data_IF_989883435401
#
_entry.id   IF_989883435401
#
_cell.length_a   1.000
_cell.length_b   1.000
_cell.length_c   1.000
_cell.angle_alpha   90.00
_cell.angle_beta   90.00
_cell.angle_gamma   90.00
#
_symmetry.space_group_name_H-M   'P 1'
#
loop_
_entity.id
_entity.type
_entity.pdbx_description
1 polymer ?
#
# COMPACT_ATOMS: atom_id res chain seq x y z
N UNK A 1 29.98 7.18 -17.78
CA UNK A 1 31.34 6.31 -17.11
C UNK A 1 30.76 4.57 -16.98
N UNK A 2 29.55 4.43 -16.34
CA UNK A 2 29.02 3.17 -16.26
C UNK A 2 28.97 2.13 -17.10
N UNK A 3 28.68 3.03 -18.59
CA UNK A 3 28.50 1.78 -19.59
C UNK A 3 29.72 1.26 -19.97
N UNK A 4 30.25 2.45 -20.20
CA UNK A 4 31.99 1.94 -20.86
C UNK A 4 32.43 0.92 -19.78
N UNK A 5 32.28 0.94 -18.71
CA UNK A 5 32.91 -0.02 -17.69
C UNK A 5 31.82 -1.32 -18.03
N UNK A 6 30.47 -1.68 -18.35
CA UNK A 6 29.92 -2.39 -18.59
C UNK A 6 30.63 -3.47 -20.06
N UNK A 7 30.79 -2.63 -20.93
CA UNK A 7 31.39 -2.62 -22.16
C UNK A 7 32.97 -3.59 -22.35
N UNK A 8 33.50 -2.50 -21.52
CA UNK A 8 34.92 -3.66 -20.79
C UNK A 8 34.66 -4.98 -20.10
N UNK A 9 33.95 -5.35 -19.08
CA UNK A 9 33.43 -6.01 -18.62
C UNK A 9 32.93 -7.47 -19.81
N UNK A 10 32.10 -6.65 -20.81
CA UNK A 10 31.32 -7.93 -21.98
C UNK A 10 32.34 -8.13 -22.49
N UNK A 11 33.44 -7.08 -23.50
CA UNK A 11 34.62 -7.59 -24.22
C UNK A 11 35.21 -8.49 -23.08
N UNK A 12 35.75 -8.50 -22.46
CA UNK A 12 36.95 -9.11 -21.28
C UNK A 12 36.11 -10.32 -21.27
N UNK A 13 35.22 -10.76 -20.89
CA UNK A 13 34.13 -11.84 -20.26
C UNK A 13 33.87 -12.48 -22.03
N UNK A 14 33.90 -11.92 -22.99
CA UNK A 14 33.57 -12.35 -24.29
C UNK A 14 32.15 -12.62 -24.77
N UNK A 15 31.09 -11.86 -23.89
CA UNK A 15 29.87 -11.92 -24.17
C UNK A 15 29.10 -11.26 -25.17
N UNK A 16 27.90 -11.30 -25.86
CA UNK A 16 27.39 -10.50 -26.81
C UNK A 16 27.14 -9.45 -25.86
N UNK A 17 26.60 -8.09 -26.98
CA UNK A 17 26.41 -6.90 -26.81
C UNK A 17 25.06 -6.98 -25.55
N UNK A 18 25.30 -5.59 -25.23
CA UNK A 18 24.05 -5.25 -24.03
C UNK A 18 22.49 -4.89 -25.34
N UNK A 19 21.65 -5.34 -24.55
CA UNK A 19 20.08 -4.74 -25.63
C UNK A 19 20.12 -3.10 -25.31
N UNK A 20 19.46 -2.32 -26.41
CA UNK A 20 19.18 -1.40 -26.55
C UNK A 20 18.67 -0.92 -25.09
N UNK A 21 17.67 -1.57 -24.31
CA UNK A 21 17.07 -0.90 -23.07
C UNK A 21 18.20 -0.99 -21.98
N UNK A 22 19.10 -2.37 -21.86
CA UNK A 22 20.00 -2.16 -21.09
C UNK A 22 20.92 -0.97 -21.22
N UNK A 23 21.79 -0.61 -22.32
CA UNK A 23 22.18 0.52 -22.56
C UNK A 23 21.45 1.64 -22.19
N UNK A 24 20.44 1.97 -23.10
CA UNK A 24 19.95 3.02 -22.76
C UNK A 24 19.21 3.17 -20.78
N UNK A 25 19.14 2.31 -20.05
CA UNK A 25 19.17 2.39 -18.45
C UNK A 25 20.29 3.10 -18.02
N UNK A 26 21.26 2.37 -18.57
CA UNK A 26 22.79 2.70 -17.59
C UNK A 26 23.70 3.81 -18.09
N UNK A 27 23.18 4.26 -19.54
CA UNK A 27 23.36 5.66 -19.84
C UNK A 27 22.56 6.86 -19.29
N UNK A 28 21.51 6.72 -19.21
CA UNK A 28 20.79 7.66 -19.10
C UNK A 28 20.08 7.75 -17.30
N UNK A 29 19.95 6.43 -16.96
CA UNK A 29 19.48 6.05 -15.57
C UNK A 29 17.91 5.96 -15.75
N UNK A 30 17.15 6.24 -14.03
CA UNK A 30 15.90 6.69 -14.63
C UNK A 30 15.64 8.53 -14.44
N UNK A 31 15.96 9.49 -15.58
CA UNK A 31 15.52 10.55 -15.59
C UNK A 31 14.39 11.13 -14.94
N UNK A 32 14.11 12.29 -14.26
CA UNK A 32 12.38 12.28 -13.21
C UNK A 32 11.79 12.55 -14.56
N UNK A 33 11.94 13.51 -15.83
CA UNK A 33 11.29 13.19 -17.05
C UNK A 33 10.97 12.27 -17.70
N UNK A 34 11.61 11.24 -17.67
CA UNK A 34 10.74 10.40 -18.24
C UNK A 34 9.55 9.65 -17.53
N UNK A 35 8.66 10.20 -16.60
CA UNK A 35 7.84 9.70 -15.50
C UNK A 35 6.87 11.00 -15.41
N UNK A 36 6.89 12.00 -15.65
CA UNK A 36 6.33 13.18 -15.67
C UNK A 36 4.80 12.95 -15.51
N UNK A 37 4.46 12.33 -16.53
CA UNK A 37 3.23 12.62 -17.09
C UNK A 37 1.92 10.84 -15.87
N UNK A 38 2.99 10.03 -15.60
CA UNK A 38 2.57 8.84 -14.90
C UNK A 38 2.25 8.45 -13.68
N UNK A 39 3.02 9.38 -12.73
CA UNK A 39 3.33 9.31 -11.45
C UNK A 39 3.69 8.06 -10.72
N UNK A 40 4.01 7.21 -11.42
CA UNK A 40 4.67 5.96 -10.76
C UNK A 40 6.12 5.70 -11.22
N UNK A 41 7.22 6.10 -10.38
CA UNK A 41 8.25 5.99 -10.08
C UNK A 41 8.78 4.51 -9.80
N UNK A 42 9.73 3.84 -11.14
CA UNK A 42 10.26 2.65 -10.52
C UNK A 42 11.57 2.70 -9.05
N UNK A 43 11.63 1.78 -8.42
CA UNK A 43 12.05 1.83 -7.37
C UNK A 43 13.73 1.09 -7.19
N UNK A 44 14.92 1.65 -7.05
CA UNK A 44 16.00 1.40 -7.06
C UNK A 44 16.01 0.01 -6.94
N UNK A 45 15.17 -0.67 -6.30
CA UNK A 45 15.14 -2.65 -6.17
C UNK A 45 14.45 -2.98 -7.21
N UNK A 46 13.84 -2.21 -8.17
CA UNK A 46 12.99 -3.12 -9.74
C UNK A 46 14.58 -3.06 -10.48
N UNK A 47 14.94 -1.88 -10.49
CA UNK A 47 16.39 -1.71 -11.37
C UNK A 47 17.56 -2.66 -11.41
N UNK A 48 17.54 -2.68 -10.01
CA UNK A 48 18.66 -3.69 -9.66
C UNK A 48 18.59 -5.11 -10.19
N UNK A 49 17.22 -5.17 -9.68
CA UNK A 49 16.59 -7.28 -10.04
C UNK A 49 16.80 -6.94 -11.54
N UNK A 50 16.31 -5.87 -12.46
CA UNK A 50 16.36 -5.77 -14.08
C UNK A 50 17.65 -6.17 -14.76
N UNK A 51 18.87 -5.10 -14.08
CA UNK A 51 20.41 -5.40 -14.35
C UNK A 51 20.42 -6.63 -14.20
N UNK A 52 20.63 -7.30 -12.97
CA UNK A 52 21.35 -8.40 -12.41
C UNK A 52 20.69 -9.96 -13.30
N UNK A 53 19.47 -9.74 -13.81
CA UNK A 53 18.69 -11.03 -14.20
C UNK A 53 19.22 -10.67 -15.99
N UNK A 54 19.25 -9.54 -16.22
CA UNK A 54 19.99 -9.73 -17.27
C UNK A 54 21.71 -10.23 -17.45
N UNK A 55 22.22 -9.39 -16.66
CA UNK A 55 23.80 -10.12 -16.36
C UNK A 55 23.60 -11.53 -16.25
N UNK A 56 22.61 -12.43 -15.63
CA UNK A 56 22.64 -13.47 -15.56
C UNK A 56 22.42 -14.75 -16.49
N UNK A 57 21.35 -13.86 -17.23
CA UNK A 57 20.55 -14.02 -18.94
C UNK A 57 21.93 -14.17 -20.11
N UNK A 58 22.36 -13.08 -19.60
CA UNK A 58 24.08 -12.90 -20.51
C UNK A 58 25.12 -13.87 -20.14
N UNK A 59 24.95 -14.71 -19.10
CA UNK A 59 25.86 -15.50 -18.43
C UNK A 59 27.06 -15.67 -17.80
N UNK A 60 26.99 -14.41 -17.40
CA UNK A 60 28.02 -13.45 -15.78
C UNK A 60 27.72 -14.25 -14.96
N UNK A 61 28.87 -14.56 -14.41
CA UNK A 61 28.95 -15.11 -12.77
C UNK A 61 28.63 -14.05 -12.20
N UNK A 62 27.82 -14.35 -10.79
CA UNK A 62 27.81 -13.04 -10.02
C UNK A 62 29.24 -12.07 -9.59
N UNK A 63 30.26 -13.00 -9.46
CA UNK A 63 31.23 -11.53 -8.78
C UNK A 63 31.95 -11.17 -9.97
N UNK A 64 31.70 -11.61 -11.64
CA UNK A 64 32.39 -10.76 -12.19
C UNK A 64 31.75 -9.17 -12.18
N UNK A 65 30.03 -8.93 -12.03
CA UNK A 65 29.53 -7.80 -12.47
C UNK A 65 29.14 -7.48 -11.25
N UNK A 66 29.52 -7.67 -9.82
CA UNK A 66 29.27 -7.47 -8.39
C UNK A 66 30.05 -5.77 -8.13
N UNK A 67 31.07 -5.75 -8.40
CA UNK A 67 31.00 -4.57 -8.18
C UNK A 67 30.83 -3.24 -9.33
N UNK A 68 30.68 -3.50 -10.51
CA UNK A 68 30.04 -3.19 -11.66
C UNK A 68 28.40 -2.49 -10.96
N UNK A 69 28.11 -3.38 -10.63
CA UNK A 69 26.43 -2.39 -10.31
C UNK A 69 26.15 -2.50 -9.12
N UNK A 70 26.97 -2.70 -7.78
CA UNK A 70 27.14 -1.81 -6.69
C UNK A 70 27.45 -0.64 -6.51
N UNK A 71 28.80 -0.04 -7.55
CA UNK A 71 28.96 1.08 -7.77
C UNK A 71 27.88 1.94 -8.95
N UNK A 72 27.16 1.57 -9.40
CA UNK A 72 26.04 1.96 -10.67
C UNK A 72 24.92 2.37 -9.47
N UNK A 73 25.01 1.69 -8.67
CA UNK A 73 23.64 1.58 -7.77
C UNK A 73 23.86 2.78 -6.95
N UNK A 74 24.53 2.87 -6.43
CA UNK A 74 25.40 4.08 -5.58
C UNK A 74 25.67 5.43 -5.98
N UNK A 75 26.22 5.21 -7.15
CA UNK A 75 26.13 6.44 -8.20
C UNK A 75 25.63 7.34 -8.78
N UNK A 76 24.34 6.11 -9.60
CA UNK A 76 22.99 6.62 -10.06
C UNK A 76 21.74 6.33 -9.57
N UNK A 77 21.75 5.26 -9.21
CA UNK A 77 20.39 4.73 -8.57
C UNK A 77 20.05 5.52 -7.07
N UNK A 78 21.41 6.20 -6.57
CA UNK A 78 21.09 6.51 -5.11
C UNK A 78 20.05 7.99 -5.55
N UNK A 79 19.84 8.65 -6.41
CA UNK A 79 19.27 9.56 -6.91
C UNK A 79 17.92 9.41 -6.03
N UNK A 80 17.22 8.12 -6.25
CA UNK A 80 15.81 7.35 -6.54
C UNK A 80 15.53 7.04 -5.24
N UNK A 81 16.65 6.82 -4.02
CA UNK A 81 16.53 6.03 -3.14
C UNK A 81 17.01 7.03 -1.49
N UNK A 82 15.83 6.52 -1.02
CA UNK A 82 16.15 7.33 0.78
C UNK A 82 17.52 6.24 1.26
N UNK A 83 18.10 5.69 0.88
CA UNK A 83 18.86 4.30 1.58
C UNK A 83 20.34 5.08 1.81
N UNK A 84 21.06 4.78 2.94
CA UNK A 84 22.63 5.30 2.66
C UNK A 84 23.15 4.51 1.43
N UNK A 85 24.39 4.92 0.94
CA UNK A 85 25.62 4.28 0.08
C UNK A 85 25.45 2.92 1.15
N UNK A 86 25.92 2.83 2.42
CA UNK A 86 26.51 1.77 2.97
C UNK A 86 25.17 0.57 2.61
N UNK A 87 23.65 1.00 2.75
CA UNK A 87 22.51 0.24 2.64
C UNK A 87 22.39 -0.15 1.14
N UNK A 88 22.88 0.99 0.41
CA UNK A 88 22.83 -0.20 -1.23
C UNK A 88 23.52 -0.39 -1.34
N UNK A 89 24.83 -0.92 -1.16
CA UNK A 89 25.92 -1.50 -1.36
C UNK A 89 25.42 -2.91 -0.72
N UNK A 90 24.74 -3.20 0.55
CA UNK A 90 24.77 -4.19 0.66
C UNK A 90 23.64 -4.91 0.28
N UNK A 91 22.63 -3.75 0.52
CA UNK A 91 21.10 -4.74 -0.44
C UNK A 91 21.18 -5.01 -1.92
N UNK A 92 22.21 -4.14 -2.62
CA UNK A 92 22.46 -4.74 -4.02
C UNK A 92 22.97 -6.13 -4.36
N UNK A 93 24.03 -6.06 -3.27
CA UNK A 93 24.98 -7.51 -2.58
C UNK A 93 24.27 -8.75 -2.65
N UNK A 94 22.71 -8.84 -1.92
CA UNK A 94 21.83 -9.86 -1.45
C UNK A 94 21.41 -9.41 -2.67
N UNK A 95 20.54 -8.62 -3.61
CA UNK A 95 19.83 -9.11 -4.67
C UNK A 95 20.93 -9.82 -6.10
N UNK A 96 22.01 -9.75 -6.23
CA UNK A 96 22.62 -10.53 -7.18
C UNK A 96 22.55 -11.90 -6.77
N UNK A 97 23.03 -11.95 -5.58
CA UNK A 97 22.52 -13.35 -5.00
C UNK A 97 21.76 -14.45 -4.66
N UNK A 98 20.70 -13.10 -4.88
CA UNK A 98 19.40 -13.86 -4.67
C UNK A 98 18.92 -14.35 -6.08
N UNK A 99 19.37 -13.42 -6.93
CA UNK A 99 19.01 -13.74 -8.39
C UNK A 99 19.65 -14.83 -8.76
N UNK A 100 20.91 -14.93 -8.57
CA UNK A 100 21.89 -16.05 -8.81
C UNK A 100 21.46 -17.66 -8.54
N UNK A 101 20.48 -17.42 -7.11
CA UNK A 101 20.13 -18.78 -6.52
C UNK A 101 19.10 -18.99 -6.79
N UNK A 102 18.25 -18.17 -7.39
CA UNK A 102 16.53 -18.23 -7.90
C UNK A 102 16.46 -18.32 -9.37
N UNK A 103 15.09 -19.43 -9.20
CA UNK A 103 15.00 -19.39 -11.30
C UNK A 103 14.14 -18.20 -11.69
N UNK A 104 14.19 -17.01 -11.44
CA UNK A 104 14.31 -15.96 -11.89
C UNK A 104 14.50 -15.28 -12.91
N UNK A 105 13.55 -15.81 -13.95
CA UNK A 105 14.08 -15.11 -15.68
C UNK A 105 13.54 -13.87 -15.71
N UNK A 106 14.99 -13.50 -16.50
CA UNK A 106 14.93 -11.84 -17.39
C UNK A 106 13.05 -11.76 -18.02
N UNK A 107 13.23 -10.76 -17.58
CA UNK A 107 12.33 -10.08 -18.13
C UNK A 107 11.59 -8.76 -18.16
N UNK A 108 11.67 -8.14 -19.56
CA UNK A 108 11.88 -6.92 -19.95
C UNK A 108 10.26 -6.55 -20.48
N UNK A 109 9.30 -6.79 -20.87
CA UNK A 109 7.80 -6.51 -21.09
C UNK A 109 7.67 -5.17 -22.44
N UNK A 110 9.11 -5.72 -22.81
CA UNK A 110 9.65 -5.08 -24.15
C UNK A 110 8.82 -3.39 -24.53
N UNK A 111 8.27 -2.63 -25.04
CA UNK A 111 7.60 -1.41 -24.82
C UNK A 111 7.03 -0.65 -23.50
N UNK A 112 6.23 -2.12 -23.00
CA UNK A 112 5.73 -1.80 -21.48
C UNK A 112 6.47 -2.05 -20.78
N UNK A 113 7.68 -1.86 -20.69
CA UNK A 113 8.89 -1.54 -19.69
C UNK A 113 8.59 -0.86 -18.63
N UNK A 114 8.32 -1.23 -17.39
CA UNK A 114 8.36 0.10 -16.13
C UNK A 114 9.23 0.71 -16.10
N UNK A 115 10.53 0.80 -16.81
CA UNK A 115 11.90 1.53 -16.55
C UNK A 115 11.25 2.45 -17.89
N UNK A 116 10.57 2.68 -18.69
CA UNK A 116 10.37 3.05 -20.06
C UNK A 116 11.64 2.92 -20.90
N UNK A 117 12.36 2.29 -21.01
CA UNK A 117 13.94 2.33 -21.39
C UNK A 117 13.32 2.05 -22.78
N UNK A 118 14.25 2.39 -23.88
CA UNK A 118 14.44 2.13 -25.31
C UNK A 118 14.29 0.55 -25.17
N UNK A 119 12.94 0.55 -26.34
CA UNK A 119 13.03 -1.06 -27.10
C UNK A 119 12.86 -1.05 -28.53
N UNK A 120 13.17 -1.95 -29.03
CA UNK A 120 12.97 -2.51 -30.42
C UNK A 120 12.65 -3.90 -31.01
N UNK A 121 11.55 -3.93 -31.81
CA UNK A 121 11.02 -5.04 -32.36
C UNK A 121 12.20 -6.25 -33.43
N UNK A 122 13.25 -5.36 -33.03
CA UNK A 122 14.77 -5.80 -33.53
C UNK A 122 14.87 -6.99 -32.82
N UNK A 123 15.09 -6.68 -31.32
CA UNK A 123 15.35 -7.63 -30.59
C UNK A 123 15.81 -8.90 -30.07
N UNK A 124 16.87 -9.21 -30.48
CA UNK A 124 16.56 -11.15 -30.52
C UNK A 124 15.53 -11.85 -29.30
N UNK A 125 15.26 -11.25 -28.21
CA UNK A 125 14.24 -11.40 -27.42
C UNK A 125 12.73 -11.15 -27.94
N UNK A 126 12.85 -10.18 -28.50
CA UNK A 126 11.59 -9.57 -28.03
C UNK A 126 10.31 -10.09 -28.35
N UNK A 127 9.98 -11.40 -29.49
CA UNK A 127 8.71 -12.34 -29.45
C UNK A 127 8.99 -13.02 -28.00
N UNK A 128 9.77 -13.44 -27.93
CA UNK A 128 10.03 -14.18 -26.31
C UNK A 128 9.15 -13.35 -25.35
N UNK A 129 9.89 -12.26 -24.85
CA UNK A 129 9.67 -11.14 -24.17
C UNK A 129 8.26 -10.94 -24.28
N UNK A 130 7.52 -10.48 -25.60
CA UNK A 130 6.20 -10.38 -25.57
C UNK A 130 5.11 -11.60 -25.30
N UNK A 131 5.79 -12.61 -25.66
CA UNK A 131 5.08 -13.82 -24.77
C UNK A 131 4.91 -14.14 -23.38
N UNK A 132 5.95 -13.69 -22.81
CA UNK A 132 5.88 -13.69 -21.10
C UNK A 132 5.16 -12.56 -20.66
N UNK A 133 5.10 -10.83 -21.50
CA UNK A 133 4.54 -10.06 -21.13
C UNK A 133 2.75 -10.60 -21.13
N UNK A 134 2.53 -10.91 -22.17
CA UNK A 134 1.03 -11.41 -22.48
C UNK A 134 0.38 -12.38 -21.38
N UNK A 135 1.46 -13.42 -21.24
CA UNK A 135 1.15 -14.58 -20.38
C UNK A 135 1.18 -13.93 -18.62
N UNK A 136 1.77 -13.05 -18.23
CA UNK A 136 2.13 -12.24 -17.18
C UNK A 136 0.92 -11.80 -17.00
N UNK A 137 -0.30 -11.02 -18.39
CA UNK A 137 -1.38 -9.96 -18.05
C UNK A 137 -2.41 -11.17 -18.08
N UNK A 138 -2.29 -12.15 -18.45
CA UNK A 138 -3.25 -12.98 -18.39
C UNK A 138 -3.45 -13.17 -16.90
N UNK A 139 -2.31 -13.68 -16.52
CA UNK A 139 -2.01 -14.61 -14.86
C UNK A 139 -2.48 -13.50 -13.97
N UNK A 140 -2.82 -12.45 -14.36
CA UNK A 140 -2.82 -10.95 -13.53
C UNK A 140 -4.14 -10.87 -13.38
N UNK A 141 -5.02 -11.20 -14.58
CA UNK A 141 -6.23 -10.93 -14.61
C UNK A 141 -7.10 -11.86 -14.28
N UNK A 142 -6.78 -12.94 -14.49
CA UNK A 142 -6.85 -14.20 -13.72
C UNK A 142 -7.01 -13.97 -12.06
N UNK A 143 -6.21 -13.88 -11.69
CA UNK A 143 -6.36 -13.34 -10.40
C UNK A 143 -6.97 -12.55 -10.08
N UNK A 144 -7.81 -11.31 -10.70
CA UNK A 144 -8.15 -10.24 -10.23
C UNK A 144 -9.87 -10.72 -10.41
N UNK A 145 -10.15 -11.68 -11.03
CA UNK A 145 -11.37 -12.27 -11.50
C UNK A 145 -11.38 -13.18 -10.19
N UNK A 146 -10.42 -14.29 -9.75
CA UNK A 146 -10.09 -15.33 -8.75
C UNK A 146 -10.74 -14.42 -7.46
N UNK A 147 -10.15 -12.90 -7.19
CA UNK A 147 -10.29 -12.41 -6.16
C UNK A 147 -11.67 -11.90 -6.23
N UNK A 148 -12.64 -11.35 -7.28
CA UNK A 148 -13.71 -10.82 -7.51
C UNK A 148 -14.94 -11.78 -7.13
N UNK A 149 -14.62 -13.25 -7.46
CA UNK A 149 -15.41 -14.10 -7.34
C UNK A 149 -15.11 -14.63 -5.91
N UNK A 150 -14.41 -14.91 -5.56
CA UNK A 150 -14.01 -15.07 -3.89
C UNK A 150 -14.95 -13.84 -3.29
N UNK A 151 -14.82 -12.42 -3.59
CA UNK A 151 -15.78 -11.19 -2.80
C UNK A 151 -17.39 -11.48 -3.28
N UNK A 152 -17.64 -11.95 -4.16
CA UNK A 152 -18.64 -12.74 -4.86
C UNK A 152 -19.63 -13.76 -3.93
N UNK A 153 -18.76 -14.83 -3.71
CA UNK A 153 -19.04 -16.31 -2.71
C UNK A 153 -19.04 -15.12 -1.51
N UNK A 154 -18.05 -14.65 -1.02
CA UNK A 154 -18.27 -14.28 -0.04
C UNK A 154 -19.09 -13.06 0.75
N UNK A 155 -19.78 -12.75 -0.39
CA UNK A 155 -20.87 -11.56 -0.21
C UNK A 155 -21.58 -12.26 0.92
N UNK A 156 -22.20 -11.79 2.12
CA UNK A 156 -22.66 -12.30 3.13
C UNK A 156 -23.82 -11.76 2.64
N UNK A 157 -24.51 -13.20 2.86
CA UNK A 157 -26.06 -13.55 2.90
C UNK A 157 -26.58 -12.41 3.05
N UNK A 158 -27.55 -11.62 2.27
CA UNK A 158 -28.90 -10.46 2.59
C UNK A 158 -29.59 -10.76 3.82
N UNK A 159 -28.57 -9.72 4.93
CA UNK A 159 -28.71 -9.56 6.20
C UNK A 159 -30.19 -10.15 6.56
N UNK A 160 -30.97 -10.72 6.89
CA UNK A 160 -31.89 -11.13 7.01
C UNK A 160 -32.73 -9.10 7.40
N UNK A 161 -33.58 -8.92 6.71
CA UNK A 161 -34.40 -7.89 7.09
C UNK A 161 -34.10 -6.85 8.37
N UNK A 162 -33.13 -6.03 8.13
CA UNK A 162 -32.73 -5.65 9.65
C UNK A 162 -33.87 -4.93 10.60
N UNK A 163 -33.61 -6.01 11.88
CA UNK A 163 -34.01 -5.78 13.27
C UNK A 163 -35.10 -3.88 13.32
N UNK A 164 -34.00 -3.00 12.37
CA UNK A 164 -34.77 -1.94 12.26
C UNK A 164 -35.98 -1.36 11.69
N UNK A 165 -36.19 -2.38 10.96
CA UNK A 165 -38.15 -2.31 10.25
C UNK A 165 -38.96 -2.75 11.66
N UNK A 166 -38.48 -3.67 12.69
CA UNK A 166 -39.54 -4.00 13.75
C UNK A 166 -39.79 -2.86 14.41
N UNK A 167 -39.23 -2.22 14.53
CA UNK A 167 -39.00 -1.13 16.09
C UNK A 167 -39.06 0.52 15.41
N UNK A 168 -38.60 0.30 13.89
CA UNK A 168 -38.59 1.62 13.79
C UNK A 168 -40.27 3.14 14.43
N UNK A 169 -41.53 2.50 14.58
CA UNK A 169 -42.58 3.71 14.68
C UNK A 169 -42.15 3.63 16.44
N UNK A 170 -41.67 2.29 17.54
CA UNK A 170 -41.45 2.39 18.61
C UNK A 170 -40.37 3.58 19.02
N UNK A 171 -39.58 3.48 17.98
CA UNK A 171 -38.23 4.05 18.30
C UNK A 171 -38.25 5.76 18.23
N UNK A 172 -39.31 6.14 16.88
CA UNK A 172 -39.71 7.24 16.87
C UNK A 172 -40.55 7.90 18.09
N UNK A 173 -41.64 6.83 19.03
CA UNK A 173 -42.09 7.49 19.91
C UNK A 173 -41.22 7.41 20.60
N UNK A 174 -40.31 6.60 21.64
CA UNK A 174 -39.32 6.88 22.96
C UNK A 174 -38.51 7.77 22.06
N UNK A 175 -38.08 8.36 21.18
CA UNK A 175 -36.78 9.35 21.00
C UNK A 175 -37.69 10.53 20.77
N UNK A 176 -39.11 10.52 21.23
CA UNK A 176 -40.09 11.83 21.12
C UNK A 176 -40.46 11.63 22.87
N UNK A 177 -40.52 10.59 23.78
CA UNK A 177 -40.52 10.57 24.95
C UNK A 177 -38.76 10.97 25.43
N UNK A 178 -38.08 10.80 24.72
CA UNK A 178 -36.85 11.23 25.39
C UNK A 178 -36.86 12.60 25.23
N UNK A 179 -37.11 12.97 24.34
CA UNK A 179 -37.26 14.57 23.96
C UNK A 179 -38.22 15.26 25.08
N UNK A 180 -39.18 15.20 25.58
CA UNK A 180 -40.46 15.49 26.43
C UNK A 180 -39.52 15.60 27.61
N UNK A 181 -39.05 14.67 27.73
CA UNK A 181 -38.49 14.11 29.48
C UNK A 181 -37.13 14.64 29.90
N UNK A 182 -36.36 15.25 28.81
CA UNK A 182 -35.33 16.08 28.94
C UNK A 182 -36.00 17.59 29.36
N UNK A 183 -36.61 18.30 28.04
CA UNK A 183 -37.71 19.58 28.91
C UNK A 183 -38.23 19.43 30.34
N UNK A 184 -38.57 18.08 30.62
CA UNK A 184 -39.14 18.23 31.97
C UNK A 184 -38.21 18.12 32.87
N UNK A 185 -36.64 17.72 33.22
CA UNK A 185 -35.76 18.01 33.71
C UNK A 185 -35.26 16.92 34.49
N UNK A 186 -35.86 15.55 33.32
CA UNK A 186 -35.74 13.90 34.17
C UNK A 186 -33.80 13.86 33.61
N UNK A 187 -33.41 13.31 34.89
CA UNK A 187 -31.93 12.31 34.54
C UNK A 187 -31.92 11.49 33.28
N UNK A 188 -31.47 11.41 32.68
CA UNK A 188 -30.96 10.35 31.44
C UNK A 188 -31.11 9.01 32.31
N UNK A 189 -30.57 8.97 33.38
CA UNK A 189 -31.04 7.64 33.77
C UNK A 189 -32.53 7.33 34.46
N UNK A 190 -33.42 8.04 34.79
CA UNK A 190 -34.76 8.03 35.29
C UNK A 190 -35.49 8.47 33.65
N UNK A 191 -34.67 8.96 32.72
CA UNK A 191 -35.78 8.56 31.09
C UNK A 191 -35.39 7.42 30.64
N UNK A 192 -33.67 6.29 30.93
CA UNK A 192 -33.95 4.61 30.51
C UNK A 192 -34.74 4.14 31.45
N UNK A 193 -35.36 4.42 32.51
CA UNK A 193 -36.00 3.25 33.39
C UNK A 193 -37.71 3.32 32.74
N UNK A 194 -37.99 5.15 32.42
CA UNK A 194 -39.47 4.86 31.86
C UNK A 194 -40.05 4.58 30.76
N UNK A 195 -38.43 4.58 29.56
CA UNK A 195 -38.81 4.07 28.72
C UNK A 195 -38.67 1.85 28.44
N UNK A 196 -38.00 2.06 29.18
CA UNK A 196 -38.20 0.14 29.51
C UNK A 196 -39.57 -0.10 30.13
N UNK A 197 -40.06 0.81 31.13
CA UNK A 197 -41.16 0.27 31.76
C UNK A 197 -42.58 0.27 30.66
N UNK A 198 -42.42 1.50 29.61
CA UNK A 198 -43.28 1.39 28.48
C UNK A 198 -42.93 0.42 27.93
N UNK A 199 -41.91 -0.64 28.16
CA UNK A 199 -41.60 -1.80 26.80
C UNK A 199 -40.93 -1.36 25.14
N UNK A 200 -40.34 0.04 25.55
CA UNK A 200 -39.75 0.63 24.15
C UNK A 200 -38.74 0.19 24.45
N UNK A 201 -38.17 -0.67 23.10
CA UNK A 201 -36.32 -1.45 22.55
C UNK A 201 -35.98 -0.39 21.86
N UNK A 202 -34.51 -0.25 21.83
CA UNK A 202 -33.39 0.64 20.94
C UNK A 202 -33.56 -0.27 19.73
N UNK A 203 -32.87 0.75 19.26
CA UNK A 203 -32.81 0.33 17.42
C UNK A 203 -32.20 -1.55 17.40
N UNK A 204 -31.99 -1.84 17.94
CA UNK A 204 -30.77 -3.41 17.73
C UNK A 204 -31.81 -4.10 19.06
N UNK A 205 -33.28 -3.63 19.45
CA UNK A 205 -34.19 -4.73 20.41
C UNK A 205 -33.24 -4.95 22.28
N UNK A 206 -32.82 -4.38 22.02
CA UNK A 206 -32.28 -4.38 23.67
C UNK A 206 -32.86 -2.75 24.56
N UNK A 207 -33.17 -3.61 25.93
CA UNK A 207 -33.05 -2.55 27.07
C UNK A 207 -32.19 -1.18 27.07
N UNK A 208 -33.18 0.01 27.15
CA UNK A 208 -32.45 1.10 27.53
C UNK A 208 -31.73 1.93 28.79
N UNK A 209 -30.36 2.23 27.89
CA UNK A 209 -29.17 2.45 29.23
C UNK A 209 -29.11 3.71 29.33
N UNK A 210 -28.68 4.99 30.27
CA UNK A 210 -28.51 6.16 30.82
C UNK A 210 -27.32 6.74 29.61
N UNK A 211 -26.05 5.63 29.29
CA UNK A 211 -25.65 5.72 28.01
C UNK A 211 -26.31 6.05 26.90
N UNK A 212 -27.15 5.25 26.40
CA UNK A 212 -27.69 5.05 25.13
C UNK A 212 -28.74 5.96 24.93
N UNK A 213 -29.46 6.43 26.10
CA UNK A 213 -29.85 7.73 26.22
C UNK A 213 -29.26 9.12 25.59
N UNK A 214 -28.24 9.67 26.49
CA UNK A 214 -27.25 10.16 26.38
C UNK A 214 -26.72 9.97 24.93
N UNK A 215 -26.27 9.02 24.05
CA UNK A 215 -26.11 9.31 22.54
C UNK A 215 -26.75 9.60 22.15
N UNK A 216 -27.99 8.79 21.86
CA UNK A 216 -29.59 9.90 20.95
C UNK A 216 -29.07 11.52 21.51
N UNK A 217 -29.52 11.95 22.74
CA UNK A 217 -29.46 13.50 23.31
C UNK A 217 -28.32 14.22 22.71
N UNK A 218 -27.28 13.73 22.30
CA UNK A 218 -26.15 14.13 21.79
C UNK A 218 -26.82 14.55 20.10
N UNK A 219 -26.96 13.24 19.81
CA UNK A 219 -26.60 13.06 18.02
C UNK A 219 -27.98 13.95 17.86
N UNK A 220 -28.79 14.04 18.62
CA UNK A 220 -29.85 15.21 17.99
C UNK A 220 -29.66 16.42 18.78
N UNK A 221 -28.58 17.04 19.37
CA UNK A 221 -28.31 18.44 19.67
C UNK A 221 -29.05 18.73 21.15
N UNK A 222 -29.88 18.33 21.94
CA UNK A 222 -30.06 18.23 22.94
C UNK A 222 -29.50 18.57 24.08
N UNK A 223 -28.30 17.75 24.05
CA UNK A 223 -27.10 17.96 25.01
C UNK A 223 -25.86 18.15 24.32
N UNK A 224 -25.03 18.97 25.27
CA UNK A 224 -23.63 19.69 25.05
C UNK A 224 -22.48 17.52 24.43
N UNK A 225 -21.95 17.95 23.87
CA UNK A 225 -21.04 17.13 23.89
C UNK A 225 -19.80 17.37 24.84
N UNK A 226 -19.88 16.15 26.01
CA UNK A 226 -18.70 16.18 27.21
C UNK A 226 -17.30 16.35 26.41
N UNK A 227 -16.98 17.77 26.86
CA UNK A 227 -15.56 17.83 26.78
C UNK A 227 -14.78 16.63 27.56
N UNK A 228 -13.84 16.32 26.80
CA UNK A 228 -13.11 15.27 27.71
C UNK A 228 -12.21 16.33 28.63
N UNK A 229 -11.64 16.20 30.13
CA UNK A 229 -11.53 17.19 30.67
C UNK A 229 -9.60 17.27 30.30
N UNK A 230 -8.93 17.53 29.61
CA UNK A 230 -7.60 17.56 29.36
C UNK A 230 -7.24 18.75 30.97
N UNK A 231 -6.45 17.81 31.75
CA UNK A 231 -5.10 18.75 32.49
C UNK A 231 -5.91 19.17 33.75
N UNK A 232 -5.81 18.31 34.78
CA UNK A 232 -5.06 18.64 36.11
C UNK A 232 -4.19 18.23 36.97
N UNK A 233 -2.90 18.15 36.28
CA UNK A 233 -1.44 18.03 37.45
C UNK A 233 -0.38 18.18 37.28
N UNK A 234 -0.42 19.32 37.06
CA UNK A 234 0.80 19.56 36.24
C UNK A 234 0.75 21.29 37.31
N UNK A 235 0.56 21.06 38.89
CA UNK A 235 1.59 22.00 39.76
C UNK A 235 1.31 21.47 41.09
N UNK A 236 2.76 21.06 40.95
CA UNK A 236 3.57 20.84 42.36
C UNK A 236 4.80 20.82 42.21
N UNK A 237 5.72 21.05 41.74
CA UNK A 237 7.02 21.33 41.98
C UNK A 237 7.62 22.69 42.11
N UNK A 238 7.06 23.78 43.25
CA UNK A 238 8.21 24.79 43.35
C UNK A 238 8.07 24.88 44.82
N UNK A 239 8.43 24.86 45.90
CA UNK A 239 8.60 25.82 46.81
C UNK A 239 9.40 24.77 47.70
N UNK A 240 10.95 24.74 48.18
CA UNK A 240 11.83 24.76 49.43
C UNK A 240 13.05 25.38 48.93
N UNK A 241 12.94 26.48 48.90
CA UNK A 241 14.72 27.17 49.21
C UNK A 241 14.56 27.42 51.10
N UNK A 242 15.44 27.48 51.76
CA UNK A 242 16.06 27.85 52.56
C UNK A 242 15.80 26.55 53.54
#
# INVERSE_FOLDING_TARGET
MHLQKLMDIIVKENKSEPFICIKDLVENGLSPDRFADDGSRPSRHEITIFLASWCKLAGFEAEIYRDWLTNYCVDVLSEISSSSASQIRHSTKSSINYIHRSDIPFSCSCENNIFKALCSSNCPLYDEMKDVYLRNLEAEQKKIEEYQGIKEENKPDPKPLSVTKRYEKQLEEAIALIKQSLEKGHTKKKIAIILNEKGYKTSTGYDWKAGTVSGVAIEKGWSPKRKKRKDKKAASVQLTLF
#
